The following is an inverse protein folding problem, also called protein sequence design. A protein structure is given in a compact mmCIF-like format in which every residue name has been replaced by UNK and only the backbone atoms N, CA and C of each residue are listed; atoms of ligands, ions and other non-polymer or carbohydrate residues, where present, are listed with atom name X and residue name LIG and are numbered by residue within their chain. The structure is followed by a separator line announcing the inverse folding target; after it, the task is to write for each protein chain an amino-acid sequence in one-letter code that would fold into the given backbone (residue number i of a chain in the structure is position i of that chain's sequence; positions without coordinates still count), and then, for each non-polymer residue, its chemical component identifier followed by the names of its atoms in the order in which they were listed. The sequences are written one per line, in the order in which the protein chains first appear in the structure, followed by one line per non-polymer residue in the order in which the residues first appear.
data_IF_475106196717
#
_entry.id   IF_475106196717
#
_cell.length_a   1.000
_cell.length_b   1.000
_cell.length_c   1.000
_cell.angle_alpha   90.00
_cell.angle_beta   90.00
_cell.angle_gamma   90.00
#
_symmetry.space_group_name_H-M   'P 1'
#
loop_
_entity.id
_entity.type
_entity.pdbx_description
1 polymer ?
#
# COMPACT_ATOMS: atom_id res chain seq x y z
N UNK A 1 8.59 -4.50 7.32
CA UNK A 1 8.89 -4.91 6.29
C UNK A 1 8.50 -6.38 5.96
N UNK A 2 9.02 -7.57 6.85
CA UNK A 2 8.19 -8.99 7.29
C UNK A 2 7.01 -9.36 7.29
N UNK A 3 6.25 -8.01 7.72
CA UNK A 3 4.87 -8.58 7.76
C UNK A 3 4.11 -8.56 6.62
N UNK A 4 4.39 -7.32 5.93
CA UNK A 4 3.91 -7.42 4.80
C UNK A 4 3.49 -8.32 3.50
N UNK A 5 4.52 -9.76 3.64
CA UNK A 5 5.24 -9.99 2.99
C UNK A 5 4.40 -11.60 3.46
N UNK A 6 4.23 -11.53 4.88
CA UNK A 6 3.77 -13.11 5.48
C UNK A 6 2.23 -12.56 5.34
N UNK A 7 1.98 -11.81 5.70
CA UNK A 7 0.30 -11.18 4.73
C UNK A 7 0.27 -11.21 3.57
N UNK A 8 1.05 -11.02 2.54
CA UNK A 8 0.54 -11.20 1.02
C UNK A 8 0.73 -12.90 1.16
N UNK A 9 2.14 -13.36 1.55
CA UNK A 9 1.97 -14.83 1.42
C UNK A 9 1.19 -15.75 1.67
N UNK A 10 0.40 -15.57 3.04
CA UNK A 10 -0.86 -16.16 3.63
C UNK A 10 -2.12 -15.86 2.51
N UNK A 11 -2.42 -14.67 2.37
CA UNK A 11 -3.34 -14.11 1.61
C UNK A 11 -3.51 -15.05 -0.12
N UNK A 12 -2.24 -14.98 -0.46
CA UNK A 12 -2.14 -15.63 -1.75
C UNK A 12 -2.46 -17.12 -1.62
N UNK A 13 -1.84 -18.12 -0.26
CA UNK A 13 -2.38 -19.40 0.19
C UNK A 13 -3.47 -19.91 0.51
N UNK A 14 -4.39 -18.82 1.13
CA UNK A 14 -5.82 -19.21 1.40
C UNK A 14 -6.52 -18.35 0.10
N UNK A 15 -6.47 -17.98 -0.92
CA UNK A 15 -6.67 -17.41 -1.94
C UNK A 15 -7.84 -16.22 -1.91
N UNK A 16 -7.42 -15.46 -0.72
CA UNK A 16 -7.64 -14.13 -0.43
C UNK A 16 -7.51 -12.85 -1.83
N UNK A 17 -5.67 -13.20 -1.53
CA UNK A 17 -5.57 -12.36 -2.78
C UNK A 17 -6.24 -12.26 -4.39
N UNK A 18 -6.13 -13.33 -4.59
CA UNK A 18 -7.31 -13.87 -5.81
C UNK A 18 -8.44 -12.71 -5.88
N UNK A 19 -9.59 -13.24 -4.22
CA UNK A 19 -10.55 -12.46 -4.45
C UNK A 19 -10.58 -10.92 -4.13
N UNK A 20 -9.23 -10.10 -3.69
CA UNK A 20 -9.17 -8.97 -3.92
C UNK A 20 -9.15 -8.49 -5.23
N UNK A 21 -7.84 -9.30 -5.81
CA UNK A 21 -7.58 -8.77 -7.65
C UNK A 21 -8.77 -9.02 -8.73
N UNK A 22 -10.07 -9.96 -7.91
CA UNK A 22 -11.63 -10.17 -9.09
C UNK A 22 -11.83 -8.58 -8.53
N UNK A 23 -11.76 -7.67 -7.80
CA UNK A 23 -12.46 -6.81 -7.26
C UNK A 23 -12.33 -5.00 -7.41
N UNK A 24 -10.38 -5.34 -7.19
CA UNK A 24 -9.57 -4.36 -7.62
C UNK A 24 -8.65 -4.32 -8.18
N UNK A 25 -8.14 -3.16 -8.35
CA UNK A 25 -6.24 -3.63 -8.94
C UNK A 25 -5.60 -3.65 -7.68
N UNK A 26 -4.99 -4.54 -7.42
CA UNK A 26 -3.96 -4.86 -6.07
C UNK A 26 -2.69 -4.39 -6.75
N UNK A 27 -2.25 -3.46 -5.81
CA UNK A 27 -0.75 -2.73 -6.19
C UNK A 27 0.22 -2.97 -3.91
N UNK A 28 1.19 -3.25 -4.64
CA UNK A 28 1.94 -3.35 -3.24
C UNK A 28 3.61 -2.50 -3.10
N UNK A 29 3.57 -1.86 -2.05
CA UNK A 29 4.49 -1.08 -1.79
C UNK A 29 5.79 -1.92 -2.06
N UNK A 30 6.68 -2.05 -3.14
CA UNK A 30 8.06 -2.05 -2.99
C UNK A 30 8.89 -2.24 -1.87
N UNK A 31 9.77 -3.39 -1.93
CA UNK A 31 11.20 -3.46 -0.92
C UNK A 31 11.74 -2.24 -1.32
N UNK A 32 12.00 -1.48 -0.67
CA UNK A 32 13.36 -1.10 -0.96
C UNK A 32 13.30 0.44 -2.23
N UNK A 33 13.77 0.41 -3.46
CA UNK A 33 14.29 1.40 -4.24
C UNK A 33 14.37 2.53 -4.33
N UNK A 34 14.75 3.29 -5.77
CA UNK A 34 14.44 4.48 -5.51
C UNK A 34 13.30 5.17 -5.22
N UNK A 35 13.31 6.37 -5.72
CA UNK A 35 12.33 7.37 -5.63
C UNK A 35 11.57 7.28 -6.91
N UNK A 36 12.15 7.27 -7.86
CA UNK A 36 11.06 6.66 -9.22
C UNK A 36 10.43 5.36 -9.16
N UNK A 37 10.79 4.37 -8.56
CA UNK A 37 10.28 3.16 -8.64
C UNK A 37 8.58 3.57 -7.60
N UNK A 38 8.99 4.71 -7.12
CA UNK A 38 7.59 5.20 -6.16
C UNK A 38 6.40 5.56 -7.23
N UNK A 39 7.29 6.53 -7.60
CA UNK A 39 6.32 7.54 -8.35
C UNK A 39 5.26 6.68 -9.66
N UNK A 40 6.47 5.92 -10.42
CA UNK A 40 5.82 4.84 -11.21
C UNK A 40 4.64 3.66 -10.37
N UNK A 41 4.50 3.35 -9.45
CA UNK A 41 4.23 2.82 -8.23
C UNK A 41 2.99 3.69 -7.87
N UNK A 42 2.82 5.04 -7.87
CA UNK A 42 1.61 5.96 -7.48
C UNK A 42 0.68 5.99 -9.31
N UNK A 43 1.37 6.58 -10.08
CA UNK A 43 1.48 6.48 -11.55
C UNK A 43 0.20 5.58 -12.09
N UNK A 44 0.22 3.88 -11.18
CA UNK A 44 -0.11 3.03 -11.66
C UNK A 44 -1.42 2.95 -11.02
N UNK A 45 -0.72 3.14 -10.04
CA UNK A 45 -2.26 3.37 -8.52
C UNK A 45 -3.22 4.75 -9.43
N UNK A 46 -2.97 5.51 -9.52
CA UNK A 46 -3.74 6.76 -10.04
C UNK A 46 -4.47 6.32 -11.19
N UNK A 47 -3.80 5.50 -12.40
CA UNK A 47 -4.31 5.52 -13.47
C UNK A 47 -5.80 4.32 -12.70
N UNK A 48 -5.11 3.36 -12.12
CA UNK A 48 -5.76 2.14 -11.30
C UNK A 48 -7.49 2.69 -11.08
N UNK A 49 -7.04 3.79 -10.36
CA UNK A 49 -8.40 4.47 -9.69
C UNK A 49 -9.44 4.96 -10.80
N UNK A 50 -8.91 5.74 -11.81
CA UNK A 50 -9.84 6.11 -13.09
C UNK A 50 -10.58 5.54 -13.63
N UNK A 51 -9.73 4.42 -14.07
CA UNK A 51 -10.21 3.02 -15.01
C UNK A 51 -11.29 2.75 -14.15
N UNK A 52 -12.62 2.86 -15.60
CA UNK A 52 -13.94 2.33 -15.04
C UNK A 52 -13.96 1.36 -16.11
N UNK A 53 -14.37 -0.10 -15.84
CA UNK A 53 -14.62 -1.59 -16.25
C UNK A 53 -14.64 -2.01 -15.61
N UNK A 54 -14.41 -3.70 -16.04
CA UNK A 54 -14.55 -4.79 -14.95
C UNK A 54 -14.23 -5.07 -14.07
N UNK A 55 -12.80 -4.20 -13.45
CA UNK A 55 -12.66 -3.94 -12.08
C UNK A 55 -12.93 -2.44 -11.81
N UNK A 56 -13.29 -1.68 -10.92
CA UNK A 56 -13.35 -0.29 -11.06
C UNK A 56 -11.96 -0.58 -9.19
N UNK A 57 -11.31 0.79 -9.33
CA UNK A 57 -10.34 1.34 -8.04
C UNK A 57 -9.10 0.27 -7.85
N UNK A 58 -8.63 0.72 -7.11
CA UNK A 58 -7.47 -0.11 -6.82
C UNK A 58 -7.07 -0.21 -5.44
N UNK A 59 -6.36 -1.26 -4.53
CA UNK A 59 -6.39 -1.54 -3.44
C UNK A 59 -4.95 -1.07 -3.34
N UNK A 60 -4.37 -0.39 -2.54
CA UNK A 60 -2.55 -0.13 -2.33
C UNK A 60 -2.59 -0.49 -0.41
N UNK A 61 -1.65 -1.25 -0.48
CA UNK A 61 -1.43 -2.37 0.59
C UNK A 61 0.38 -1.42 0.81
N UNK A 62 0.85 -1.15 1.63
CA UNK A 62 1.78 -0.55 2.09
C UNK A 62 2.01 -0.51 3.73
N UNK A 63 3.65 -0.54 4.24
CA UNK A 63 3.86 -0.14 5.19
C UNK A 63 3.83 1.36 5.53
N UNK A 64 3.06 1.49 7.11
CA UNK A 64 3.32 2.80 7.73
C UNK A 64 4.43 3.56 8.49
N UNK A 65 4.80 4.51 7.71
CA UNK A 65 6.33 4.88 7.48
C UNK A 65 7.26 4.68 6.69
N UNK A 66 6.85 3.87 5.46
CA UNK A 66 7.14 3.80 4.16
C UNK A 66 7.41 4.79 3.36
N UNK A 67 7.52 4.58 2.18
CA UNK A 67 7.48 6.14 1.29
C UNK A 67 6.44 5.94 0.40
N UNK A 68 5.06 5.04 1.30
CA UNK A 68 3.87 5.55 0.29
C UNK A 68 3.21 6.78 1.32
N UNK A 69 3.98 7.21 2.69
CA UNK A 69 2.91 7.84 3.76
C UNK A 69 3.42 9.32 3.59
N UNK A 70 4.95 9.07 2.51
CA UNK A 70 5.47 11.05 1.60
C UNK A 70 5.00 11.21 0.41
N UNK A 71 3.88 10.33 -0.16
CA UNK A 71 3.85 10.70 -1.69
C UNK A 71 2.46 10.54 -1.69
N UNK A 72 2.10 9.73 -1.01
CA UNK A 72 0.04 9.23 -1.53
C UNK A 72 -0.59 10.44 -0.72
N UNK A 73 -1.62 11.05 -1.73
CA UNK A 73 -2.16 11.73 -1.54
C UNK A 73 -3.99 11.29 -1.26
N UNK A 74 -4.42 11.64 -0.11
CA UNK A 74 -5.85 10.90 0.10
C UNK A 74 -6.88 11.75 -0.49
N UNK A 75 -6.40 13.28 -0.84
CA UNK A 75 -7.32 14.33 -1.10
C UNK A 75 -8.91 13.18 -2.23
N UNK A 76 -9.57 14.31 -2.37
CA UNK A 76 -11.08 13.55 -3.48
C UNK A 76 -11.12 12.20 -3.29
N UNK A 77 -11.27 11.97 -5.16
CA UNK A 77 -11.57 10.24 -5.09
C UNK A 77 -10.36 9.22 -4.70
N UNK A 78 -9.22 9.83 -4.62
CA UNK A 78 -7.88 8.76 -4.23
C UNK A 78 -7.96 7.95 -3.11
N UNK A 79 -8.85 8.23 -2.17
CA UNK A 79 -8.74 6.84 -1.65
C UNK A 79 -10.24 6.82 -0.40
N UNK A 80 -10.99 6.35 -0.80
CA UNK A 80 -12.12 6.31 -0.13
C UNK A 80 -12.56 5.79 1.21
N UNK A 81 -11.46 4.85 1.19
CA UNK A 81 -11.09 4.05 2.93
C UNK A 81 -9.52 3.85 3.14
N UNK A 82 -9.13 4.16 4.01
CA UNK A 82 -8.39 3.56 4.93
C UNK A 82 -7.86 2.95 6.17
N UNK A 83 -7.71 1.36 5.61
CA UNK A 83 -8.08 0.75 6.43
C UNK A 83 -6.11 0.90 7.33
N UNK A 84 -5.78 0.49 8.76
CA UNK A 84 -4.81 0.42 9.53
C UNK A 84 -4.56 -0.76 10.31
N UNK A 85 -3.85 -1.63 10.32
CA UNK A 85 -4.06 -3.19 10.60
C UNK A 85 -2.86 -3.13 11.63
N UNK A 86 -3.03 -2.89 13.30
CA UNK A 86 -2.04 -2.76 14.47
C UNK A 86 -1.67 -1.09 14.51
N UNK A 87 -1.26 -1.26 15.98
CA UNK A 87 -0.86 0.76 15.82
C UNK A 87 0.69 0.64 15.02
N UNK A 88 0.60 1.58 14.67
CA UNK A 88 1.76 1.72 13.83
C UNK A 88 3.16 2.84 15.16
N UNK A 89 4.18 1.67 15.51
CA UNK A 89 4.79 1.79 16.44
C UNK A 89 6.27 2.47 16.34
N UNK A 90 6.66 3.78 16.65
CA UNK A 90 8.16 4.10 16.69
C UNK A 90 9.25 2.82 16.09
N UNK A 91 10.06 3.30 14.74
CA UNK A 91 10.86 2.55 14.94
C UNK A 91 11.77 2.46 16.37
N UNK A 92 12.76 1.15 16.68
CA UNK A 92 13.21 1.19 18.13
C UNK A 92 14.26 2.14 17.97
N UNK A 93 15.11 2.00 16.63
CA UNK A 93 16.35 3.26 16.74
C UNK A 93 15.93 4.55 16.43
N UNK A 94 14.86 5.30 16.33
CA UNK A 94 14.30 6.32 16.51
C UNK A 94 14.27 6.84 18.18
N UNK A 95 14.23 6.07 18.91
CA UNK A 95 14.27 6.34 20.58
C UNK A 95 16.09 7.45 20.84
N UNK A 96 15.96 8.21 19.96
CA UNK A 96 17.05 9.39 20.48
C UNK A 96 15.84 9.94 21.25
N UNK A 97 16.13 9.87 22.63
CA UNK A 97 15.23 11.12 23.22
C UNK A 97 16.69 12.42 23.14
N UNK A 98 15.72 13.31 22.56
CA UNK A 98 16.30 14.68 22.44
C UNK A 98 17.00 14.81 24.09
N UNK A 99 17.62 15.54 24.62
CA UNK A 99 18.09 16.19 26.06
C UNK A 99 16.93 17.07 26.09
#
# INVERSE_FOLDING_TARGET
MWLLDKLKDRWMHTGLWRNLELVKTVIVEPQGGAKSDFDELLKIYYDAIKCKGEKDGALLIAVCRGKVSEGLDFCDENARAVITIGIPFPNVKDLQRKP
#
